data_IF_506927668641
#
_entry.id   IF_506927668641
#
_cell.length_a   1.000
_cell.length_b   1.000
_cell.length_c   1.000
_cell.angle_alpha   90.00
_cell.angle_beta   90.00
_cell.angle_gamma   90.00
#
_symmetry.space_group_name_H-M   'P 1'
#
loop_
_entity.id
_entity.type
_entity.pdbx_description
1 polymer ?
#
# COMPACT_ATOMS: atom_id res chain seq x y z
N UNK A 1 -7.80 -17.05 7.46
CA UNK A 1 -6.51 -16.27 6.22
C UNK A 1 -6.54 -14.43 6.74
N UNK A 2 -8.18 -13.74 6.82
CA UNK A 2 -8.34 -12.40 6.99
C UNK A 2 -7.82 -12.21 8.41
N UNK A 3 -7.68 -13.31 9.51
CA UNK A 3 -7.27 -12.58 11.44
C UNK A 3 -5.35 -12.87 11.08
N UNK A 4 -4.68 -13.18 9.84
CA UNK A 4 -3.52 -13.27 10.66
C UNK A 4 -2.66 -12.14 9.32
N UNK A 5 -3.54 -11.37 8.35
CA UNK A 5 -3.20 -10.72 8.06
C UNK A 5 -3.15 -9.17 8.48
N UNK A 6 -4.55 -8.97 9.41
CA UNK A 6 -4.80 -7.87 10.26
C UNK A 6 -3.50 -7.57 10.90
N UNK A 7 -2.67 -8.62 12.18
CA UNK A 7 -1.66 -7.76 12.72
C UNK A 7 -0.31 -7.64 11.66
N UNK A 8 -0.34 -7.53 10.66
CA UNK A 8 0.75 -7.43 9.54
C UNK A 8 0.60 -6.24 9.28
N UNK A 9 -0.71 -5.68 8.96
CA UNK A 9 -1.22 -4.41 8.25
C UNK A 9 -0.86 -3.22 9.48
N UNK A 10 -1.52 -3.40 10.68
CA UNK A 10 -1.14 -2.74 11.58
C UNK A 10 0.48 -2.80 11.87
N UNK A 11 1.30 -3.64 11.87
CA UNK A 11 3.06 -3.49 12.29
C UNK A 11 3.50 -2.29 11.23
N UNK A 12 2.96 -2.93 9.96
CA UNK A 12 3.51 -1.70 8.67
C UNK A 12 3.24 -0.35 8.36
N UNK A 13 2.14 -0.42 9.32
CA UNK A 13 1.59 1.07 9.14
C UNK A 13 2.18 1.70 10.59
N UNK A 14 2.88 0.94 11.53
CA UNK A 14 3.54 1.74 12.38
C UNK A 14 4.78 1.60 12.97
N UNK A 15 5.62 1.16 11.54
CA UNK A 15 6.96 1.46 11.84
C UNK A 15 7.23 2.61 11.69
N UNK A 16 8.34 3.27 12.39
CA UNK A 16 9.46 3.87 12.87
C UNK A 16 10.03 4.79 11.85
N UNK A 17 10.03 4.46 10.10
CA UNK A 17 10.74 4.74 9.39
C UNK A 17 9.65 4.57 8.26
N UNK A 18 10.43 5.06 7.08
CA UNK A 18 9.77 5.58 5.53
C UNK A 18 9.84 4.28 5.00
N UNK A 19 8.44 3.64 4.22
CA UNK A 19 8.44 2.48 3.69
C UNK A 19 7.96 2.55 2.20
N UNK A 20 8.92 1.84 1.20
CA UNK A 20 8.91 2.13 -0.21
C UNK A 20 8.26 0.10 -0.90
N UNK A 21 7.27 0.24 -1.38
CA UNK A 21 6.79 -1.23 -1.89
C UNK A 21 7.55 -0.73 -3.44
N UNK A 22 8.26 -1.63 -3.97
CA UNK A 22 8.75 -1.86 -5.51
C UNK A 22 8.12 -2.85 -6.28
N UNK A 23 6.85 -2.97 -6.88
CA UNK A 23 6.04 -3.77 -7.25
C UNK A 23 6.54 -4.01 -8.78
N UNK A 24 7.64 -5.34 -8.62
CA UNK A 24 8.04 -5.54 -9.89
C UNK A 24 6.65 -7.01 -10.77
N UNK A 25 6.38 -6.95 -10.30
CA UNK A 25 5.07 -8.24 -11.25
C UNK A 25 3.75 -7.71 -10.79
N UNK A 26 2.58 -8.68 -10.37
CA UNK A 26 1.95 -9.04 -9.83
C UNK A 26 1.52 -8.71 -8.49
N UNK A 27 0.85 -7.57 -8.04
CA UNK A 27 0.16 -7.73 -7.07
C UNK A 27 -1.45 -7.72 -6.96
N UNK A 28 -1.77 -8.83 -6.15
CA UNK A 28 -3.45 -9.28 -6.17
C UNK A 28 -3.98 -9.17 -4.92
N UNK A 29 -5.13 -8.78 -4.57
CA UNK A 29 -5.56 -8.96 -3.17
C UNK A 29 -5.07 -8.74 -1.93
N UNK A 30 -4.74 -10.07 -1.33
CA UNK A 30 -3.68 -9.04 -0.46
C UNK A 30 -1.69 -8.85 -0.24
N UNK A 31 -2.06 -9.37 -1.43
CA UNK A 31 -0.68 -8.50 -2.12
C UNK A 31 -0.70 -6.88 -2.44
N UNK A 32 -1.82 -6.55 -2.89
CA UNK A 32 -2.09 -5.55 -3.44
C UNK A 32 -2.47 -4.78 -2.15
N UNK A 33 -3.00 -5.05 -0.72
CA UNK A 33 -3.29 -4.50 0.42
C UNK A 33 -1.76 -3.91 0.88
N UNK A 34 -0.77 -5.25 0.93
CA UNK A 34 0.33 -5.16 1.48
C UNK A 34 1.47 -4.06 0.91
N UNK A 35 1.29 -3.87 -0.19
CA UNK A 35 1.50 -2.81 -1.14
C UNK A 35 1.16 -1.32 -0.94
N UNK A 36 0.05 -1.63 -0.24
CA UNK A 36 -0.98 0.01 -0.13
C UNK A 36 -0.27 0.44 1.79
N UNK A 37 0.21 -0.40 2.26
CA UNK A 37 0.70 -0.21 3.61
C UNK A 37 1.75 0.42 3.73
N UNK A 38 2.65 0.25 2.75
CA UNK A 38 4.15 1.29 2.82
C UNK A 38 3.18 2.26 2.05
N UNK A 39 4.60 3.62 2.65
CA UNK A 39 3.87 4.97 2.24
C UNK A 39 4.07 5.79 0.54
N UNK A 40 5.38 5.04 0.06
CA UNK A 40 5.49 5.42 -1.26
C UNK A 40 4.92 3.82 -2.25
N UNK A 41 5.02 3.83 -3.10
CA UNK A 41 4.51 2.06 -4.08
C UNK A 41 5.35 2.81 -5.25
N UNK A 42 5.91 2.24 -5.90
CA UNK A 42 6.62 2.12 -7.32
C UNK A 42 5.98 1.26 -7.96
N UNK A 43 6.06 0.66 -9.02
CA UNK A 43 5.78 -0.45 -9.99
C UNK A 43 6.44 -0.30 -11.56
N UNK A 44 7.11 -1.60 -11.97
CA UNK A 44 7.37 -1.79 -13.16
C UNK A 44 6.45 -1.54 -14.08
N UNK A 45 6.41 -0.65 -15.00
CA UNK A 45 5.68 -0.35 -16.09
C UNK A 45 5.12 -1.24 -17.02
N UNK A 46 5.81 -2.18 -17.45
CA UNK A 46 5.62 -3.52 -18.16
C UNK A 46 4.61 -4.67 -17.85
N UNK A 47 5.06 -5.20 -16.39
CA UNK A 47 5.04 -6.32 -16.12
C UNK A 47 3.79 -6.12 -14.51
N UNK A 48 4.07 -4.63 -14.58
CA UNK A 48 3.55 -4.56 -13.19
C UNK A 48 2.14 -4.40 -13.28
N UNK A 49 0.91 -5.29 -12.89
CA UNK A 49 -0.43 -5.60 -12.15
C UNK A 49 -0.65 -5.76 -11.10
N UNK A 50 -1.79 -4.32 -10.79
CA UNK A 50 -2.78 -4.29 -9.23
C UNK A 50 -3.98 -4.32 -9.65
N UNK A 51 -4.78 -5.17 -8.67
CA UNK A 51 -6.13 -5.88 -8.77
C UNK A 51 -6.72 -6.08 -7.21
N UNK A 52 -7.77 -6.43 -7.72
CA UNK A 52 -8.58 -6.92 -5.66
C UNK A 52 -9.54 -8.48 -6.90
N UNK A 53 -9.21 -9.19 -6.29
CA UNK A 53 -10.15 -10.44 -6.94
C UNK A 53 -11.57 -11.14 -6.23
N UNK A 54 -11.36 -10.40 -5.29
CA UNK A 54 -12.69 -10.67 -4.04
C UNK A 54 -13.66 -11.00 -4.36
N UNK A 55 -14.09 -9.62 -5.77
CA UNK A 55 -15.26 -9.67 -6.34
C UNK A 55 -15.56 -10.94 -7.02
N UNK A 56 -14.86 -11.27 -8.04
CA UNK A 56 -14.44 -11.73 -9.51
C UNK A 56 -15.22 -13.54 -8.36
N UNK A 57 -14.21 -13.72 -7.14
CA UNK A 57 -14.57 -14.49 -6.01
C UNK A 57 -15.68 -15.34 -5.41
N UNK A 58 -16.20 -13.98 -5.31
CA UNK A 58 -17.01 -13.96 -4.86
C UNK A 58 -17.23 -13.89 -3.06
N UNK A 59 -16.23 -13.86 -2.87
CA UNK A 59 -15.86 -13.25 -1.52
C UNK A 59 -15.91 -11.49 -1.11
N UNK A 60 -16.22 -11.57 0.59
CA UNK A 60 -16.19 -10.70 1.15
C UNK A 60 -15.65 -9.68 1.49
N UNK A 61 -14.88 -8.51 1.73
CA UNK A 61 -14.09 -7.91 1.80
C UNK A 61 -14.38 -7.33 3.32
N UNK A 62 -13.07 -7.52 4.62
CA UNK A 62 -12.98 -7.24 5.48
C UNK A 62 -13.01 -5.57 5.77
N UNK A 63 -13.79 -4.89 6.72
CA UNK A 63 -13.73 -3.24 6.93
C UNK A 63 -12.69 -2.53 6.57
N UNK A 64 -11.70 -3.52 8.09
CA UNK A 64 -9.91 -2.78 7.27
C UNK A 64 -9.32 -2.51 6.47
N UNK A 65 -10.33 -3.64 5.28
CA UNK A 65 -9.29 -3.50 3.98
C UNK A 65 -9.64 -2.44 3.33
N UNK A 66 -11.27 -2.07 3.49
CA UNK A 66 -12.19 -1.01 2.65
C UNK A 66 -11.45 0.58 2.86
N UNK A 67 -11.17 0.16 4.56
CA UNK A 67 -10.64 1.62 5.01
C UNK A 67 -9.12 2.01 4.43
N UNK A 68 -8.23 0.51 4.60
CA UNK A 68 -6.97 1.21 4.04
C UNK A 68 -6.76 1.64 2.32
N UNK A 69 -7.84 1.28 1.79
CA UNK A 69 -7.77 1.49 -0.03
C UNK A 69 -8.48 2.93 0.09
N UNK A 70 -9.74 3.16 0.98
CA UNK A 70 -9.73 4.56 1.14
C UNK A 70 -9.00 5.52 1.64
N UNK A 71 -7.92 5.13 2.19
CA UNK A 71 -6.84 6.14 3.01
C UNK A 71 -5.69 5.93 2.08
N UNK A 72 -5.91 5.26 0.72
CA UNK A 72 -4.32 5.28 0.20
C UNK A 72 -4.63 5.41 -1.62
N UNK A 73 -6.27 5.43 -1.71
CA UNK A 73 -6.69 5.56 -3.12
C UNK A 73 -7.71 7.03 -2.95
N UNK A 74 -7.69 8.34 -2.79
CA UNK A 74 -8.07 9.26 -2.64
C UNK A 74 -9.77 9.52 -3.64
N UNK A 75 -9.51 8.49 -5.04
CA UNK A 75 -10.42 8.50 -5.91
C UNK A 75 -11.54 7.68 -6.14
N UNK A 76 -13.13 8.34 -6.00
CA UNK A 76 -14.28 7.50 -5.60
C UNK A 76 -14.12 6.49 -7.06
N UNK A 77 -13.97 7.03 -7.90
CA UNK A 77 -13.83 6.00 -9.04
C UNK A 77 -12.80 5.35 -9.60
N UNK A 78 -12.06 5.48 -8.96
CA UNK A 78 -10.73 4.39 -9.03
C UNK A 78 -11.11 3.40 -8.30
N UNK A 79 -11.68 3.76 -6.76
CA UNK A 79 -12.26 2.88 -6.05
C UNK A 79 -12.86 1.99 -6.52
N UNK A 80 -13.73 2.31 -7.58
CA UNK A 80 -15.20 1.23 -7.77
C UNK A 80 -14.79 0.52 -8.61
N UNK A 81 -13.33 1.16 -9.75
CA UNK A 81 -13.16 0.62 -10.51
C UNK A 81 -12.27 -0.91 -10.51
N UNK A 82 -11.45 -1.04 -8.98
CA UNK A 82 -10.77 -1.77 -8.68
C UNK A 82 -11.39 -2.67 -7.90
N UNK A 83 -12.46 -1.91 -6.32
CA UNK A 83 -13.00 -3.08 -5.87
C UNK A 83 -14.05 -3.87 -6.37
N UNK A 84 -15.17 -3.08 -7.13
CA UNK A 84 -16.47 -3.39 -7.35
C UNK A 84 -16.80 -3.92 -8.96
N UNK A 85 -15.39 -3.39 -9.88
CA UNK A 85 -15.37 -3.95 -11.22
C UNK A 85 -14.14 -4.87 -11.13
N UNK A 86 -13.51 -5.43 -10.26
CA UNK A 86 -12.00 -6.24 -10.56
C UNK A 86 -10.89 -5.70 -11.10
N UNK A 87 -11.14 -4.60 -11.48
CA UNK A 87 -10.46 -4.34 -12.63
C UNK A 87 -8.91 -3.99 -12.44
N UNK A 88 -8.08 -4.69 -13.28
CA UNK A 88 -6.54 -4.96 -13.57
C UNK A 88 -5.85 -3.72 -13.81
N UNK A 89 -5.27 -2.67 -13.23
CA UNK A 89 -4.45 -1.67 -13.86
C UNK A 89 -3.10 -2.35 -13.91
N UNK A 90 -2.66 -1.77 -14.85
CA UNK A 90 -1.21 -2.23 -15.15
C UNK A 90 -0.35 -0.70 -14.85
N UNK A 91 1.18 -0.75 -14.83
CA UNK A 91 1.44 0.38 -14.24
C UNK A 91 1.47 1.53 -14.42
N UNK A 92 1.12 1.79 -16.34
CA UNK A 92 1.49 3.24 -16.71
C UNK A 92 -0.10 3.71 -16.15
N UNK A 93 -1.09 2.70 -16.11
CA UNK A 93 -2.53 3.17 -16.01
C UNK A 93 -2.42 3.67 -14.18
N UNK A 94 -2.05 2.77 -13.33
CA UNK A 94 -1.84 2.87 -11.70
C UNK A 94 -0.96 4.26 -11.67
N UNK A 95 0.05 5.11 -12.44
CA UNK A 95 0.67 6.05 -12.26
C UNK A 95 -0.27 7.51 -12.48
N UNK A 96 -1.26 7.12 -13.69
CA UNK A 96 -2.05 8.21 -14.05
C UNK A 96 -3.37 8.21 -13.27
N UNK A 97 -3.61 6.92 -12.84
CA UNK A 97 -5.01 7.20 -11.91
C UNK A 97 -4.45 7.67 -10.12
N UNK A 98 -3.08 7.82 -9.93
CA UNK A 98 -2.59 7.72 -8.61
C UNK A 98 -2.66 7.33 -7.38
N UNK A 99 -2.39 5.75 -8.12
CA UNK A 99 -2.54 4.69 -7.29
C UNK A 99 -0.92 4.28 -6.93
N UNK A 100 -0.32 4.38 -7.14
CA UNK A 100 1.65 4.49 -7.49
C UNK A 100 2.37 5.45 -7.66
N UNK A 101 2.97 5.86 -7.15
CA UNK A 101 3.72 7.31 -7.27
C UNK A 101 4.61 7.34 -8.60
N UNK A 102 5.24 6.43 -8.98
CA UNK A 102 5.76 6.21 -10.08
C UNK A 102 5.95 4.99 -10.87
N UNK A 103 6.26 4.64 -12.21
CA UNK A 103 6.77 3.84 -12.58
C UNK A 103 8.62 4.01 -13.36
N UNK A 104 8.55 2.30 -13.63
CA UNK A 104 9.77 2.05 -14.00
C UNK A 104 10.17 1.13 -15.08
N UNK A 105 11.11 1.36 -15.92
CA UNK A 105 10.98 0.36 -17.18
C UNK A 105 11.25 -0.94 -17.34
N UNK A 106 11.87 -1.57 -15.99
CA UNK A 106 12.52 -2.77 -15.64
C UNK A 106 12.55 -2.64 -14.04
N UNK A 107 13.22 -4.13 -13.64
CA UNK A 107 13.21 -4.68 -12.60
C UNK A 107 14.23 -3.79 -11.51
N UNK A 108 15.48 -3.86 -12.62
CA UNK A 108 16.94 -3.20 -11.94
C UNK A 108 16.81 -1.50 -11.57
N UNK A 109 15.67 -0.47 -12.47
CA UNK A 109 15.52 0.32 -12.62
C UNK A 109 14.45 0.90 -11.71
N UNK A 110 13.64 0.09 -11.44
CA UNK A 110 13.10 -0.16 -10.21
C UNK A 110 13.25 0.01 -8.73
N UNK A 111 14.12 -0.90 -8.46
CA UNK A 111 15.18 -1.49 -7.13
C UNK A 111 15.87 0.07 -7.19
N UNK A 112 16.83 0.12 -8.47
CA UNK A 112 17.41 1.45 -8.14
C UNK A 112 16.77 2.77 -7.39
N UNK A 113 15.50 2.89 -8.35
CA UNK A 113 14.87 4.38 -7.61
C UNK A 113 14.17 3.45 -6.17
N UNK A 114 13.70 2.35 -5.90
CA UNK A 114 13.13 2.44 -4.68
C UNK A 114 14.53 2.28 -3.44
N UNK A 115 15.54 1.99 -4.16
CA UNK A 115 16.61 2.22 -3.04
C UNK A 115 17.30 3.77 -2.97
N UNK A 116 17.22 4.52 -3.80
CA UNK A 116 17.71 5.76 -4.16
C UNK A 116 16.60 6.35 -3.15
N UNK A 117 15.41 6.25 -3.34
CA UNK A 117 14.42 6.91 -2.33
C UNK A 117 14.82 6.83 -0.60
N UNK A 118 14.86 5.56 -0.59
CA UNK A 118 14.70 5.06 0.81
C UNK A 118 16.14 5.41 1.78
N UNK A 119 17.42 5.68 0.75
CA UNK A 119 18.66 6.46 1.38
C UNK A 119 18.40 7.72 1.47
N UNK A 120 17.79 8.51 0.41
CA UNK A 120 17.42 10.32 0.40
C UNK A 120 16.67 10.61 2.14
N UNK A 121 15.68 9.51 2.29
CA UNK A 121 14.49 9.71 3.06
C UNK A 121 15.34 9.26 4.60
N UNK A 122 15.86 8.30 4.75
CA UNK A 122 16.77 8.39 5.73
C UNK A 122 18.13 9.00 5.86
N UNK A 123 18.65 9.97 4.94
CA UNK A 123 19.32 10.75 5.39
C UNK A 123 19.07 11.83 6.26
N UNK A 124 17.70 12.08 6.20
CA UNK A 124 16.63 13.32 6.91
C UNK A 124 16.92 13.08 8.62
N UNK A 125 17.25 11.70 9.40
CA UNK A 125 17.37 11.24 10.54
C UNK A 125 16.47 12.28 11.55
N UNK A 126 15.11 11.72 10.81
CA UNK A 126 14.41 12.03 11.74
C UNK A 126 13.73 11.28 12.92
N UNK A 127 13.26 11.98 14.11
CA UNK A 127 13.04 11.12 15.48
C UNK A 127 11.88 10.20 15.00
N UNK A 128 12.19 9.04 15.07
CA UNK A 128 11.85 7.42 14.97
C UNK A 128 10.18 7.69 15.67
N UNK A 129 10.03 8.18 16.50
CA UNK A 129 8.77 8.53 17.29
C UNK A 129 7.27 9.04 16.70
N UNK A 130 8.13 10.19 16.37
CA UNK A 130 7.58 11.91 15.60
C UNK A 130 7.03 10.77 14.07
N UNK A 131 7.65 10.45 13.33
CA UNK A 131 7.91 9.75 12.12
C UNK A 131 6.41 8.79 12.36
N UNK A 132 6.23 7.65 13.25
CA UNK A 132 5.23 6.55 13.23
C UNK A 132 3.92 7.49 13.88
N UNK A 133 4.45 8.20 14.41
CA UNK A 133 3.04 9.11 15.01
C UNK A 133 2.15 9.86 13.68
N UNK A 134 3.45 10.71 13.34
CA UNK A 134 2.68 11.94 11.80
C UNK A 134 1.89 10.79 10.84
N UNK A 135 2.14 9.44 10.84
CA UNK A 135 2.17 8.85 9.64
C UNK A 135 0.85 7.89 10.00
N UNK A 136 0.78 7.61 11.70
CA UNK A 136 -0.61 6.91 11.85
C UNK A 136 -1.96 7.84 12.11
N UNK A 137 -1.12 9.13 12.06
CA UNK A 137 -2.28 10.31 12.11
C UNK A 137 -2.69 10.62 10.46
N UNK A 138 -2.32 9.82 9.50
CA UNK A 138 -2.36 10.17 7.87
C UNK A 138 -3.98 9.25 8.11
N UNK A 139 -3.96 8.07 8.96
CA UNK A 139 -4.76 7.24 8.50
C UNK A 139 -5.69 6.62 9.78
N UNK A 140 -6.58 8.10 10.12
CA UNK A 140 -7.27 8.13 11.60
C UNK A 140 -8.21 6.77 11.20
N UNK A 141 -9.36 6.27 10.37
CA UNK A 141 -10.03 5.06 9.66
C UNK A 141 -8.91 3.96 10.34
N UNK A 142 -8.21 3.76 9.91
CA UNK A 142 -6.82 2.39 10.73
C UNK A 142 -6.62 2.70 12.20
N UNK A 143 -7.05 3.42 12.97
CA UNK A 143 -6.26 3.38 14.25
C UNK A 143 -7.16 2.42 15.25
N UNK A 144 -8.84 1.97 14.64
CA UNK A 144 -8.82 0.82 16.47
C UNK A 144 -8.13 -0.25 15.73
N UNK A 145 -7.63 -0.66 13.89
CA UNK A 145 -6.89 -1.76 13.94
C UNK A 145 -5.24 -1.32 14.84
N UNK A 146 -4.90 -0.45 14.60
CA UNK A 146 -3.44 -0.01 15.10
C UNK A 146 -3.47 0.08 16.62
N UNK A 147 -4.15 0.35 17.61
CA UNK A 147 -4.99 0.42 18.58
C UNK A 147 -4.95 -0.91 19.71
N UNK A 148 -5.57 -1.89 18.87
CA UNK A 148 -5.50 -3.60 18.63
C UNK A 148 -4.32 -4.21 18.95
N UNK A 149 -3.31 -4.15 18.17
CA UNK A 149 -1.59 -4.17 18.66
C UNK A 149 -1.14 -3.76 19.30
N UNK A 150 -1.17 -2.48 19.87
CA UNK A 150 -0.81 -2.09 20.57
C UNK A 150 -1.17 -2.75 22.09
N UNK A 151 -2.54 -2.92 22.34
CA UNK A 151 -3.15 -3.96 23.64
C UNK A 151 -2.69 -5.08 23.96
N UNK A 152 -1.60 -4.98 22.93
CA UNK A 152 -1.47 -6.95 22.84
C UNK A 152 0.24 -7.10 22.72
N UNK A 153 1.23 -6.12 23.04
CA UNK A 153 2.10 -6.20 23.19
C UNK A 153 2.60 -6.09 24.60
#
# INVERSE_FOLDING_TARGET
>A
MVHIFKPIVAALLSLPMPTIAAISGHAAAAGFALALCHDYVLMRRDKGVIYMSEIDLGLTMPDYFAALVRSKISSVSVRRDVLLAGRKVNGETAAKLGIVDSVHDNEEALMEAAVAMGEMLARRKWESEAYAEIRKSLYPEMSPLLNELNGKM
#
